data_IF_344496386105
#
_entry.id   IF_344496386105
#
_cell.length_a   1.000
_cell.length_b   1.000
_cell.length_c   1.000
_cell.angle_alpha   90.00
_cell.angle_beta   90.00
_cell.angle_gamma   90.00
#
_symmetry.space_group_name_H-M   'P 1'
#
loop_
_entity.id
_entity.type
_entity.pdbx_description
1 polymer ?
#
# COMPACT_ATOMS: atom_id res chain seq x y z
N UNK A 1 -7.02 34.39 2.74
CA UNK A 1 -6.49 33.50 1.84
C UNK A 1 -7.16 33.12 0.65
N UNK A 2 -6.48 33.79 -0.26
CA UNK A 2 -6.98 33.80 -1.63
C UNK A 2 -7.60 31.83 -1.85
N UNK A 3 -8.36 32.15 -2.80
CA UNK A 3 -8.96 30.46 -3.52
C UNK A 3 -8.22 29.59 -4.10
N UNK A 4 -7.04 30.42 -4.35
CA UNK A 4 -6.11 29.07 -5.25
C UNK A 4 -4.80 29.21 -4.39
N UNK A 5 -5.02 29.39 -2.92
CA UNK A 5 -4.11 29.15 -1.86
C UNK A 5 -4.45 27.69 -1.49
N UNK A 6 -6.07 28.22 -1.67
CA UNK A 6 -6.14 27.12 -0.72
C UNK A 6 -6.44 25.26 -1.60
N UNK A 7 -6.51 25.99 -2.89
CA UNK A 7 -6.31 24.42 -3.57
C UNK A 7 -5.20 24.21 -3.69
N UNK A 8 -4.25 24.62 -4.09
CA UNK A 8 -2.57 24.49 -3.89
C UNK A 8 -2.42 23.93 -2.58
N UNK A 9 -2.42 24.60 -1.74
CA UNK A 9 -2.08 23.75 -0.46
C UNK A 9 -3.04 21.92 -0.06
N UNK A 10 -4.69 22.18 -0.97
CA UNK A 10 -5.20 20.89 -1.06
C UNK A 10 -4.27 19.88 -1.12
N UNK A 11 -3.90 19.93 -2.88
CA UNK A 11 -2.88 19.94 -4.16
C UNK A 11 -1.89 19.13 -3.46
N UNK A 12 -0.90 20.10 -2.83
CA UNK A 12 0.22 19.63 -1.83
C UNK A 12 -0.09 18.60 -0.62
N UNK A 13 -1.01 19.07 0.01
CA UNK A 13 -1.57 17.78 0.90
C UNK A 13 -1.60 16.00 0.30
N UNK A 14 -2.70 16.40 -0.98
CA UNK A 14 -2.55 15.04 -1.86
C UNK A 14 -1.61 14.40 -2.16
N UNK A 15 -0.66 14.92 -2.71
CA UNK A 15 0.74 14.74 -3.23
C UNK A 15 1.58 14.41 -2.41
N UNK A 16 1.58 15.09 -1.35
CA UNK A 16 2.26 14.44 0.16
C UNK A 16 1.55 12.93 0.26
N UNK A 17 0.42 12.35 0.66
CA UNK A 17 -0.59 11.78 0.87
C UNK A 17 0.05 10.29 0.10
N UNK A 18 0.15 11.06 -1.43
CA UNK A 18 0.46 10.05 -2.67
C UNK A 18 1.66 9.46 -1.98
N UNK A 19 2.95 10.47 -2.28
CA UNK A 19 4.35 9.84 -1.76
C UNK A 19 4.45 9.13 -0.47
N UNK A 20 3.65 9.44 0.80
CA UNK A 20 3.48 8.58 1.71
C UNK A 20 3.27 7.41 1.60
N UNK A 21 2.51 6.93 0.74
CA UNK A 21 1.92 5.48 0.62
C UNK A 21 2.81 4.79 -0.05
N UNK A 22 3.16 5.46 -1.15
CA UNK A 22 4.50 5.22 -1.96
C UNK A 22 5.53 4.52 -1.18
N UNK A 23 5.80 5.75 -0.24
CA UNK A 23 6.83 5.11 0.64
C UNK A 23 7.08 3.97 1.85
N UNK A 24 5.68 4.00 1.73
CA UNK A 24 5.15 3.06 2.87
C UNK A 24 4.87 1.73 2.16
N UNK A 25 5.04 1.74 0.98
CA UNK A 25 4.70 0.29 -0.01
C UNK A 25 2.73 0.25 -0.34
N UNK A 26 2.26 0.99 0.01
CA UNK A 26 0.79 0.86 0.19
C UNK A 26 0.64 1.23 -1.25
N UNK A 27 0.90 0.71 -2.70
CA UNK A 27 1.17 1.26 -3.65
C UNK A 27 -0.42 1.31 -4.52
N UNK A 28 -1.73 0.43 -4.02
CA UNK A 28 -3.13 0.67 -4.50
C UNK A 28 -3.28 2.20 -4.16
N UNK A 29 -2.98 2.38 -2.77
CA UNK A 29 -3.56 4.05 -2.23
C UNK A 29 -2.59 5.06 -3.02
N UNK A 30 -1.46 4.87 -3.19
CA UNK A 30 -0.44 5.40 -3.74
C UNK A 30 -1.31 5.80 -5.06
N UNK A 31 -1.12 4.91 -6.27
CA UNK A 31 -2.26 4.82 -7.39
C UNK A 31 -3.34 5.43 -7.40
N UNK A 32 -4.19 4.94 -6.38
CA UNK A 32 -5.36 5.79 -6.15
C UNK A 32 -5.28 7.26 -6.02
N UNK A 33 -4.40 7.83 -4.80
CA UNK A 33 -4.14 9.07 -4.74
C UNK A 33 -4.04 9.90 -6.17
N UNK A 34 -2.55 9.63 -6.72
CA UNK A 34 -1.80 10.06 -7.32
C UNK A 34 -3.07 10.52 -8.90
N UNK A 35 -3.36 9.32 -8.98
CA UNK A 35 -4.61 9.33 -10.36
C UNK A 35 -5.79 10.30 -9.95
N UNK A 36 -5.88 10.28 -8.81
CA UNK A 36 -7.55 11.47 -8.43
C UNK A 36 -6.47 12.77 -8.51
N UNK A 37 -5.40 13.33 -7.93
CA UNK A 37 -4.74 14.50 -7.79
C UNK A 37 -4.52 14.68 -9.14
N UNK A 38 -3.95 13.67 -10.02
CA UNK A 38 -3.53 14.13 -12.02
C UNK A 38 -4.77 14.35 -12.59
N UNK A 39 -6.48 14.00 -12.37
CA UNK A 39 -7.58 14.11 -12.89
C UNK A 39 -7.53 15.97 -12.39
N UNK A 40 -7.59 15.89 -10.83
CA UNK A 40 -7.83 17.56 -11.18
C UNK A 40 -7.17 18.21 -11.56
N UNK A 41 -5.84 18.20 -11.54
CA UNK A 41 -4.57 18.91 -11.81
C UNK A 41 -4.90 19.09 -14.06
N UNK A 42 -5.29 18.18 -14.13
CA UNK A 42 -5.50 17.90 -15.93
C UNK A 42 -7.00 18.41 -16.15
N UNK A 43 -7.82 18.78 -14.95
CA UNK A 43 -9.53 19.85 -15.40
C UNK A 43 -9.10 21.15 -15.44
N UNK A 44 -7.83 21.74 -14.23
CA UNK A 44 -7.38 22.86 -14.26
C UNK A 44 -6.61 23.43 -15.43
N UNK A 45 -5.61 22.74 -15.52
CA UNK A 45 -4.54 22.67 -17.15
C UNK A 45 -5.46 22.91 -18.68
N UNK A 46 -6.64 22.36 -18.37
CA UNK A 46 -7.78 22.42 -19.45
C UNK A 46 -9.09 23.83 -19.15
N UNK A 47 -8.71 24.15 -18.25
CA UNK A 47 -10.08 25.12 -17.97
C UNK A 47 -9.73 26.32 -18.77
N UNK A 48 -10.92 26.77 -19.05
CA UNK A 48 -11.45 28.05 -20.07
C UNK A 48 -10.39 29.45 -19.39
N UNK A 49 -9.20 30.36 -19.92
CA UNK A 49 -8.87 31.51 -19.46
C UNK A 49 -10.14 32.07 -18.31
N UNK A 50 -11.15 32.06 -18.72
CA UNK A 50 -12.22 32.86 -17.54
C UNK A 50 -12.26 31.71 -16.36
N UNK A 51 -11.80 30.93 -16.33
CA UNK A 51 -13.20 29.91 -15.09
C UNK A 51 -11.32 29.39 -13.85
N UNK A 52 -10.28 29.93 -14.45
CA UNK A 52 -8.76 29.60 -13.88
C UNK A 52 -8.28 30.99 -13.27
N UNK A 53 -7.67 30.77 -11.82
CA UNK A 53 -6.66 31.99 -11.30
C UNK A 53 -5.69 31.39 -11.72
N UNK A 54 -5.16 30.80 -12.88
CA UNK A 54 -3.54 30.36 -13.37
C UNK A 54 -3.41 30.68 -14.88
N UNK A 55 -2.11 31.17 -14.53
CA UNK A 55 -1.91 32.02 -16.19
C UNK A 55 -1.83 30.23 -16.52
N UNK A 56 -1.59 30.43 -18.19
CA UNK A 56 -1.43 29.60 -19.60
C UNK A 56 -0.03 28.94 -19.41
N UNK A 57 0.78 29.75 -18.54
CA UNK A 57 2.50 28.77 -17.98
C UNK A 57 2.40 28.40 -17.03
N UNK A 58 1.33 28.59 -16.21
CA UNK A 58 1.09 27.95 -15.09
C UNK A 58 0.44 26.81 -14.89
N UNK A 59 -0.83 26.83 -15.82
CA UNK A 59 -1.72 25.92 -16.58
C UNK A 59 -0.74 24.35 -17.30
N UNK A 60 0.07 24.87 -17.88
CA UNK A 60 1.08 23.84 -18.66
C UNK A 60 2.17 23.49 -17.90
N UNK A 61 2.55 24.02 -16.74
CA UNK A 61 2.89 23.19 -15.55
C UNK A 61 2.31 22.29 -14.87
N UNK A 62 1.25 22.63 -14.35
CA UNK A 62 0.42 22.00 -13.75
C UNK A 62 -0.12 20.61 -14.45
N UNK A 63 -0.47 20.78 -15.50
CA UNK A 63 -0.47 19.72 -17.27
C UNK A 63 0.47 18.84 -16.94
N UNK A 64 2.12 18.77 -16.83
CA UNK A 64 3.28 18.02 -16.51
C UNK A 64 3.30 17.81 -15.67
N UNK A 65 2.78 18.61 -14.36
CA UNK A 65 2.91 17.54 -13.26
C UNK A 65 1.72 16.38 -13.09
N UNK A 66 0.60 16.54 -14.06
CA UNK A 66 -0.34 15.57 -13.67
C UNK A 66 0.26 14.74 -14.52
N UNK A 67 0.82 14.70 -15.96
CA UNK A 67 1.43 13.83 -16.30
C UNK A 67 2.25 13.09 -15.67
N UNK A 68 3.48 13.43 -15.29
CA UNK A 68 4.70 12.91 -14.29
C UNK A 68 3.79 11.88 -13.21
N UNK A 69 2.43 12.32 -12.68
CA UNK A 69 1.81 11.54 -11.69
C UNK A 69 1.56 10.43 -12.19
N UNK A 70 0.55 10.51 -13.72
CA UNK A 70 0.50 9.48 -14.24
C UNK A 70 1.28 8.60 -14.63
N UNK A 71 2.75 8.91 -15.43
CA UNK A 71 3.91 8.22 -15.45
C UNK A 71 4.36 7.77 -14.12
N UNK A 72 4.11 7.87 -12.52
CA UNK A 72 4.26 7.16 -11.32
C UNK A 72 3.26 6.14 -11.17
N UNK A 73 1.70 6.52 -11.93
CA UNK A 73 1.23 5.13 -11.44
C UNK A 73 1.33 4.25 -12.28
N UNK A 74 1.24 4.03 -13.40
CA UNK A 74 1.64 3.75 -14.35
C UNK A 74 2.82 2.42 -13.78
N UNK A 75 4.11 2.95 -13.78
CA UNK A 75 5.18 2.75 -13.04
C UNK A 75 4.79 1.36 -11.58
N UNK A 76 3.85 2.35 -11.04
CA UNK A 76 3.38 1.68 -9.62
C UNK A 76 2.64 0.11 -9.78
N UNK A 77 1.96 0.68 -11.34
CA UNK A 77 1.27 -0.81 -12.05
C UNK A 77 1.61 -1.68 -12.15
N UNK A 78 2.70 -1.53 -12.97
CA UNK A 78 3.66 -2.42 -13.68
C UNK A 78 5.41 -3.20 -12.84
N UNK A 79 5.09 -3.65 -12.29
CA UNK A 79 6.76 -4.30 -11.31
C UNK A 79 7.72 -4.77 -11.77
N UNK A 80 7.32 -5.01 -13.84
CA UNK A 80 8.31 -5.23 -14.37
C UNK A 80 9.28 -4.37 -15.32
N UNK A 81 9.11 -3.20 -15.28
CA UNK A 81 9.84 -2.30 -15.99
C UNK A 81 10.77 -1.28 -14.75
N UNK A 82 12.02 -1.89 -15.16
CA UNK A 82 13.19 -1.25 -14.33
C UNK A 82 12.83 0.59 -14.69
N UNK A 83 12.60 0.43 -16.05
CA UNK A 83 12.65 2.50 -16.19
C UNK A 83 10.64 2.91 -16.71
N UNK A 84 11.14 3.16 -15.48
CA UNK A 84 9.56 4.04 -14.74
C UNK A 84 9.83 5.19 -14.04
N UNK A 85 8.79 5.96 -13.81
CA UNK A 85 8.79 7.57 -13.17
C UNK A 85 9.09 6.62 -11.73
N UNK A 86 10.49 7.44 -10.89
CA UNK A 86 10.65 6.94 -9.64
C UNK A 86 9.64 7.98 -8.40
N UNK A 87 9.75 7.52 -7.53
CA UNK A 87 9.26 7.99 -5.79
C UNK A 87 10.10 9.36 -6.04
N UNK A 88 11.77 9.16 -6.25
CA UNK A 88 12.70 10.44 -5.77
C UNK A 88 12.12 11.35 -7.32
N UNK A 89 11.88 10.89 -8.52
CA UNK A 89 10.84 12.32 -9.35
C UNK A 89 9.81 12.49 -8.86
N UNK A 90 8.83 11.87 -8.42
CA UNK A 90 7.98 12.52 -7.70
C UNK A 90 8.12 13.47 -6.86
N UNK A 91 9.07 13.30 -5.58
CA UNK A 91 9.22 13.99 -4.63
C UNK A 91 10.23 15.34 -4.87
N UNK A 92 10.55 15.69 -6.08
CA UNK A 92 11.00 16.96 -6.74
C UNK A 92 9.91 17.37 -7.49
N UNK A 93 8.87 17.05 -7.57
CA UNK A 93 7.21 17.96 -8.00
C UNK A 93 6.86 18.89 -6.60
N UNK A 94 7.15 18.22 -5.41
CA UNK A 94 6.14 18.82 -4.12
C UNK A 94 6.50 20.33 -4.48
N UNK A 95 8.38 20.69 -4.55
CA UNK A 95 8.57 22.32 -4.23
C UNK A 95 7.98 22.80 -5.40
N UNK A 96 7.54 22.11 -6.87
CA UNK A 96 7.24 22.72 -8.11
C UNK A 96 5.44 23.17 -7.51
N UNK A 97 4.51 22.11 -7.21
CA UNK A 97 3.40 22.12 -6.88
C UNK A 97 3.58 23.56 -6.05
N UNK A 98 3.96 23.47 -4.61
CA UNK A 98 3.59 24.27 -3.84
C UNK A 98 4.39 25.96 -3.77
N UNK A 99 5.20 25.76 -5.02
CA UNK A 99 5.63 27.62 -5.54
C UNK A 99 4.97 27.85 -6.76
N UNK A 100 3.68 27.05 -7.53
CA UNK A 100 3.42 26.95 -8.76
C UNK A 100 3.49 28.30 -9.43
N UNK A 101 2.84 29.61 -8.39
CA UNK A 101 2.47 31.04 -8.80
C UNK A 101 3.85 31.51 -9.12
N UNK A 102 4.86 31.07 -8.67
CA UNK A 102 6.67 31.86 -8.46
C UNK A 102 7.61 31.46 -9.20
N UNK A 103 6.74 29.66 -10.06
CA UNK A 103 7.64 29.03 -11.02
C UNK A 103 8.40 29.69 -12.04
N UNK A 104 9.36 29.76 -12.09
CA UNK A 104 9.74 30.42 -13.76
C UNK A 104 11.10 29.48 -14.27
N UNK A 105 11.08 28.60 -13.55
CA UNK A 105 12.52 27.93 -13.93
C UNK A 105 11.81 26.93 -14.87
N UNK A 106 12.87 26.20 -15.90
CA UNK A 106 12.55 24.90 -16.76
C UNK A 106 12.04 23.83 -15.90
N UNK A 107 10.85 23.06 -16.26
CA UNK A 107 10.21 21.68 -15.67
C UNK A 107 11.26 20.65 -15.80
N UNK A 108 11.29 19.90 -14.59
CA UNK A 108 12.86 19.47 -14.55
C UNK A 108 12.88 17.76 -15.33
N UNK A 109 11.50 17.34 -15.91
CA UNK A 109 11.04 16.30 -16.54
C UNK A 109 10.72 16.60 -18.27
N UNK A 110 11.17 15.72 -19.15
CA UNK A 110 10.49 15.92 -20.67
C UNK A 110 9.44 15.43 -20.85
N UNK A 111 8.23 15.97 -20.47
CA UNK A 111 7.24 15.37 -20.23
C UNK A 111 5.92 15.97 -21.02
N UNK A 112 4.99 15.80 -21.86
CA UNK A 112 3.76 17.05 -22.06
C UNK A 112 2.73 16.51 -21.75
N UNK A 113 2.04 17.54 -21.41
CA UNK A 113 0.74 17.63 -20.58
C UNK A 113 -0.38 16.71 -21.61
N UNK A 114 -1.30 15.74 -20.86
CA UNK A 114 -1.76 14.46 -21.56
C UNK A 114 -3.31 15.23 -21.82
N UNK A 115 -3.94 15.10 -22.62
CA UNK A 115 -5.40 15.54 -23.01
C UNK A 115 -6.24 14.88 -21.56
N UNK A 116 -7.05 14.97 -21.97
CA UNK A 116 -7.94 14.56 -20.70
C UNK A 116 -8.75 12.91 -20.78
N UNK A 117 -8.76 13.24 -21.97
CA UNK A 117 -9.49 11.72 -22.85
C UNK A 117 -8.43 10.41 -22.66
N UNK A 118 -6.94 10.44 -22.66
CA UNK A 118 -6.02 9.55 -22.03
C UNK A 118 -6.21 8.52 -20.78
N UNK A 119 -6.59 9.42 -19.71
CA UNK A 119 -6.30 9.69 -18.92
C UNK A 119 -8.00 8.41 -17.93
N UNK A 120 -7.93 7.59 -18.96
CA UNK A 120 -9.23 6.19 -18.72
C UNK A 120 -9.08 5.02 -17.96
N UNK A 121 -8.92 4.47 -17.03
CA UNK A 121 -8.80 3.82 -16.30
C UNK A 121 -10.45 2.72 -16.08
N UNK A 122 -10.39 1.69 -16.32
CA UNK A 122 -11.59 0.78 -16.61
C UNK A 122 -12.96 1.16 -15.55
N UNK A 123 -13.72 1.45 -15.65
CA UNK A 123 -15.17 1.69 -14.74
C UNK A 123 -15.18 3.61 -14.31
N UNK A 124 -15.96 4.19 -15.13
CA UNK A 124 -16.64 5.18 -15.05
C UNK A 124 -18.07 5.05 -13.95
N UNK A 125 -17.77 5.64 -13.07
CA UNK A 125 -18.22 5.69 -12.27
C UNK A 125 -18.58 7.24 -11.62
N UNK A 126 -19.65 7.78 -12.35
CA UNK A 126 -20.03 9.13 -11.68
C UNK A 126 -21.43 8.71 -10.50
N UNK A 127 -21.23 9.46 -9.78
CA UNK A 127 -22.07 9.70 -8.42
C UNK A 127 -21.64 8.32 -7.33
N UNK A 128 -20.82 8.50 -6.14
CA UNK A 128 -20.62 8.11 -5.49
C UNK A 128 -21.09 9.13 -4.21
N UNK A 129 -22.98 9.01 -4.24
CA UNK A 129 -23.39 8.83 -3.19
C UNK A 129 -23.30 7.60 -2.22
N UNK A 130 -23.26 7.90 -1.07
CA UNK A 130 -22.66 6.75 -0.04
C UNK A 130 -24.68 6.29 0.20
N UNK A 131 -23.79 4.99 -0.27
CA UNK A 131 -24.21 3.75 0.08
C UNK A 131 -24.21 2.52 0.19
N UNK A 132 -23.53 2.32 1.14
CA UNK A 132 -22.92 0.44 1.68
C UNK A 132 -24.30 -0.36 1.93
N UNK A 133 -24.51 -0.66 0.26
CA UNK A 133 -25.72 -2.18 0.41
C UNK A 133 -24.80 -3.25 -0.41
N UNK A 134 -24.87 -4.12 -0.03
CA UNK A 134 -24.74 -5.60 -0.63
C UNK A 134 -24.88 -5.53 -1.98
N UNK A 135 -23.95 -6.88 -2.45
CA UNK A 135 -24.49 -7.84 -3.71
C UNK A 135 -23.57 -9.17 -3.08
N UNK A 136 -24.71 -10.00 -3.32
CA UNK A 136 -24.61 -11.43 -3.05
C UNK A 136 -24.59 -12.36 -4.41
N UNK A 137 -24.13 -13.11 -4.18
CA UNK A 137 -24.54 -14.20 -6.02
C UNK A 137 -24.33 -14.16 -6.58
N UNK A 138 -23.20 -14.67 -7.11
CA UNK A 138 -22.49 -15.47 -8.88
C UNK A 138 -21.70 -16.35 -9.09
N UNK A 139 -22.11 -17.72 -8.91
CA UNK A 139 -21.12 -18.66 -9.37
C UNK A 139 -21.37 -19.15 -10.57
N UNK A 140 -20.02 -18.47 -11.70
CA UNK A 140 -19.22 -18.39 -12.45
C UNK A 140 -18.47 -19.36 -12.94
N UNK A 141 -18.86 -20.81 -13.23
CA UNK A 141 -17.09 -21.81 -13.74
C UNK A 141 -17.03 -21.06 -14.62
N UNK A 142 -15.88 -20.50 -14.89
CA UNK A 142 -15.21 -19.64 -16.38
C UNK A 142 -13.78 -20.29 -16.61
N UNK A 143 -13.19 -20.97 -17.36
CA UNK A 143 -12.09 -21.44 -17.80
C UNK A 143 -10.87 -20.68 -17.63
N UNK A 144 -9.78 -21.87 -17.54
CA UNK A 144 -8.11 -21.44 -17.07
C UNK A 144 -7.57 -20.60 -18.22
N UNK A 145 -7.50 -19.73 -18.14
CA UNK A 145 -6.85 -19.29 -19.32
C UNK A 145 -6.05 -17.52 -19.19
N UNK A 146 -4.70 -17.44 -18.80
CA UNK A 146 -4.13 -16.04 -19.70
C UNK A 146 -4.15 -15.35 -19.08
N UNK A 147 -3.62 -14.76 -17.67
CA UNK A 147 -3.39 -13.69 -17.15
C UNK A 147 -1.86 -12.95 -17.15
N UNK A 148 -1.60 -12.17 -17.53
CA UNK A 148 -0.15 -11.91 -17.54
C UNK A 148 0.70 -11.91 -16.29
N UNK A 149 1.70 -13.00 -16.66
CA UNK A 149 3.05 -13.15 -15.77
C UNK A 149 3.03 -12.63 -14.46
N UNK A 150 2.79 -13.66 -13.47
CA UNK A 150 2.39 -13.21 -12.00
C UNK A 150 3.78 -12.84 -11.75
N UNK A 151 3.63 -12.36 -10.47
CA UNK A 151 5.61 -11.77 -10.04
C UNK A 151 6.09 -13.10 -9.12
N UNK A 152 7.27 -13.63 -10.08
CA UNK A 152 7.44 -14.32 -9.70
C UNK A 152 8.44 -15.20 -8.29
N UNK A 153 8.57 -14.00 -7.66
CA UNK A 153 8.68 -13.98 -6.72
C UNK A 153 7.42 -14.30 -4.76
N UNK A 154 6.93 -14.14 -5.40
CA UNK A 154 5.29 -14.40 -4.93
C UNK A 154 4.90 -15.26 -4.56
N UNK A 155 5.11 -16.34 -5.42
CA UNK A 155 4.59 -17.78 -5.26
C UNK A 155 5.50 -18.44 -4.19
N UNK A 156 6.72 -18.12 -4.12
CA UNK A 156 7.40 -18.82 -3.19
C UNK A 156 8.00 -18.79 -1.71
N UNK A 157 6.79 -16.61 -1.58
CA UNK A 157 8.06 -16.09 -0.40
C UNK A 157 9.71 -15.39 -0.54
N UNK A 158 9.56 -14.43 0.56
CA UNK A 158 10.88 -13.97 0.71
C UNK A 158 11.45 -14.06 2.19
N UNK A 159 10.95 -15.38 3.08
CA UNK A 159 11.18 -15.50 4.17
C UNK A 159 12.92 -16.05 3.88
N UNK A 160 13.69 -15.61 5.16
CA UNK A 160 14.62 -15.72 5.40
C UNK A 160 15.09 -17.01 6.61
N UNK A 161 16.22 -17.62 6.50
CA UNK A 161 16.82 -18.30 7.42
C UNK A 161 17.14 -17.80 9.21
N UNK A 162 16.86 -18.26 9.77
CA UNK A 162 16.77 -18.33 11.35
C UNK A 162 18.52 -17.82 11.57
N UNK A 163 18.36 -16.60 12.17
CA UNK A 163 19.81 -15.80 12.73
C UNK A 163 20.74 -16.76 13.43
N UNK A 164 22.29 -16.62 13.57
CA UNK A 164 22.95 -17.39 14.16
C UNK A 164 22.52 -17.00 15.81
N UNK A 165 22.77 -17.79 16.90
CA UNK A 165 22.12 -17.30 18.24
C UNK A 165 23.46 -16.75 18.61
N UNK A 166 23.03 -15.78 19.83
CA UNK A 166 24.30 -15.21 20.20
C UNK A 166 24.04 -15.26 21.93
N UNK A 167 24.97 -15.60 22.56
CA UNK A 167 25.35 -16.00 24.49
C UNK A 167 24.10 -14.49 24.74
N UNK A 168 23.12 -15.30 25.65
CA UNK A 168 22.41 -14.67 26.61
C UNK A 168 21.34 -13.29 25.59
N UNK A 169 21.09 -13.65 24.22
CA UNK A 169 20.02 -12.96 23.33
C UNK A 169 19.07 -14.33 23.04
N UNK A 170 17.58 -13.91 22.27
CA UNK A 170 16.78 -14.55 22.30
C UNK A 170 16.56 -14.36 21.00
N UNK A 171 16.03 -15.26 20.61
CA UNK A 171 15.52 -15.48 19.24
C UNK A 171 14.09 -15.82 18.79
N UNK A 172 13.20 -14.70 18.25
CA UNK A 172 11.90 -15.28 17.96
C UNK A 172 11.24 -16.02 16.57
N UNK A 173 10.69 -17.15 16.76
CA UNK A 173 10.33 -17.81 15.53
C UNK A 173 8.88 -17.54 15.86
N UNK A 174 8.37 -16.95 14.54
CA UNK A 174 6.56 -17.04 14.53
C UNK A 174 6.16 -17.88 13.57
N UNK A 175 5.30 -18.85 14.17
CA UNK A 175 4.42 -19.66 13.15
C UNK A 175 2.90 -19.29 12.80
N UNK A 176 2.45 -18.55 11.43
CA UNK A 176 1.43 -18.03 10.95
C UNK A 176 0.90 -19.27 10.96
N UNK A 177 -0.57 -19.54 11.53
CA UNK A 177 -1.44 -20.82 11.43
C UNK A 177 -2.58 -20.58 10.40
N UNK A 178 -2.94 -19.28 10.54
CA UNK A 178 -4.25 -18.56 10.08
C UNK A 178 -4.52 -17.58 10.25
N UNK A 179 -5.86 -17.00 9.11
CA UNK A 179 -6.29 -15.59 9.68
C UNK A 179 -7.47 -15.72 9.29
N UNK A 180 -8.53 -15.55 10.00
CA UNK A 180 -9.73 -15.15 10.05
C UNK A 180 -10.21 -14.05 8.88
N UNK A 181 -11.03 -13.93 7.63
CA UNK A 181 -11.87 -13.31 7.52
C UNK A 181 -13.28 -13.64 7.21
N UNK A 182 -14.18 -12.18 6.72
CA UNK A 182 -15.36 -13.00 6.52
C UNK A 182 -15.59 -12.99 5.15
N UNK A 183 -14.70 -13.15 4.55
CA UNK A 183 -14.61 -13.34 2.70
C UNK A 183 -13.06 -14.00 2.22
N UNK A 184 -12.88 -14.86 3.14
CA UNK A 184 -11.47 -15.32 3.54
C UNK A 184 -11.43 -16.25 1.68
N UNK A 185 -12.55 -16.81 1.43
CA UNK A 185 -12.29 -18.13 0.33
C UNK A 185 -12.55 -17.41 -1.13
N UNK A 186 -12.63 -15.77 -1.12
CA UNK A 186 -12.65 -14.83 -2.10
C UNK A 186 -11.36 -13.98 -2.28
N UNK A 187 -10.55 -14.49 -1.32
CA UNK A 187 -8.97 -14.26 -1.60
C UNK A 187 -8.35 -14.34 -2.62
N UNK A 188 -8.15 -14.23 -3.70
CA UNK A 188 -6.76 -14.43 -4.54
C UNK A 188 -5.61 -14.49 -4.43
N UNK A 189 -4.74 -15.61 -4.57
CA UNK A 189 -3.17 -15.54 -4.15
C UNK A 189 -2.82 -14.90 -2.94
N UNK A 190 -3.56 -15.33 -1.77
CA UNK A 190 -3.56 -14.62 -0.36
C UNK A 190 -1.80 -14.98 0.07
N UNK A 191 -1.65 -13.90 0.78
CA UNK A 191 0.28 -13.81 0.77
C UNK A 191 -0.11 -12.72 2.59
N UNK A 192 0.77 -13.43 3.33
CA UNK A 192 1.31 -12.32 4.53
C UNK A 192 2.73 -11.41 4.26
N UNK A 193 2.80 -9.91 4.52
CA UNK A 193 4.03 -9.33 4.53
C UNK A 193 4.20 -9.15 6.47
N UNK A 194 5.60 -9.27 6.07
CA UNK A 194 5.94 -9.55 8.00
C UNK A 194 6.66 -8.38 7.64
N UNK A 195 6.34 -6.99 8.77
CA UNK A 195 8.11 -6.35 8.84
C UNK A 195 7.94 -5.86 10.32
N UNK A 196 9.33 -5.78 11.01
CA UNK A 196 9.42 -5.03 12.16
C UNK A 196 9.84 -3.42 12.06
N UNK A 197 9.02 -2.75 12.74
CA UNK A 197 8.95 -1.26 12.57
C UNK A 197 9.23 -0.83 13.75
N UNK A 198 9.97 0.50 13.97
CA UNK A 198 10.35 1.22 15.04
C UNK A 198 9.20 2.14 15.26
N UNK A 199 8.93 2.81 16.16
CA UNK A 199 7.89 3.83 16.66
C UNK A 199 7.66 5.16 15.36
N UNK A 200 8.20 5.39 14.65
CA UNK A 200 7.98 6.22 13.63
C UNK A 200 7.62 5.35 12.18
N UNK A 201 7.25 4.16 12.47
CA UNK A 201 6.94 3.31 11.24
C UNK A 201 8.13 2.86 10.33
N UNK A 202 9.10 3.01 10.37
CA UNK A 202 11.05 2.68 9.82
C UNK A 202 10.91 0.99 9.95
N UNK A 203 11.32 0.77 9.33
CA UNK A 203 11.78 -1.32 9.07
C UNK A 203 13.39 -1.19 10.10
N UNK A 204 12.92 -1.61 10.97
CA UNK A 204 14.42 -2.61 11.67
C UNK A 204 14.96 -3.16 11.41
N UNK A 205 14.61 -4.14 9.96
CA UNK A 205 14.87 -5.35 9.49
C UNK A 205 14.40 -5.53 8.11
N UNK A 206 15.12 -6.66 7.04
CA UNK A 206 14.21 -6.75 6.07
C UNK A 206 12.77 -7.09 6.05
N UNK A 207 12.26 -6.95 5.32
CA UNK A 207 10.56 -7.53 5.56
C UNK A 207 10.48 -8.87 4.39
N UNK A 208 9.83 -9.64 4.79
CA UNK A 208 9.53 -10.76 4.94
C UNK A 208 8.32 -11.10 4.08
N UNK A 209 7.97 -11.83 2.95
CA UNK A 209 6.43 -12.24 2.58
C UNK A 209 6.81 -13.76 2.53
N UNK A 210 5.15 -14.21 3.42
CA UNK A 210 5.25 -15.75 3.10
C UNK A 210 4.80 -16.48 1.85
N UNK A 211 4.78 -17.79 1.56
CA UNK A 211 4.67 -18.08 0.35
C UNK A 211 2.88 -17.57 0.60
N UNK A 212 2.03 -17.84 -1.20
CA UNK A 212 0.95 -18.06 -1.01
C UNK A 212 0.50 -19.21 -0.33
N UNK A 213 -0.76 -18.95 0.42
CA UNK A 213 -1.75 -19.24 0.69
C UNK A 213 -2.44 -20.13 -0.53
N UNK A 214 -2.59 -22.05 -0.51
CA UNK A 214 -3.59 -22.23 -1.16
C UNK A 214 -4.25 -23.03 -0.76
N UNK A 215 -4.41 -23.12 0.99
CA UNK A 215 -5.83 -24.02 1.58
C UNK A 215 -6.46 -23.13 2.30
N UNK A 216 -7.60 -22.79 1.69
CA UNK A 216 -8.78 -21.45 2.05
C UNK A 216 -9.72 -22.34 2.33
N UNK A 217 -10.93 -21.44 3.11
CA UNK A 217 -12.18 -21.93 3.85
C UNK A 217 -13.21 -21.06 3.52
N UNK A 218 -14.18 -20.28 3.75
CA UNK A 218 -15.10 -19.71 3.68
C UNK A 218 -14.61 -18.38 4.52
N UNK A 219 -14.25 -18.73 5.83
CA UNK A 219 -13.87 -17.95 6.74
C UNK A 219 -12.35 -17.78 7.47
N UNK A 220 -11.80 -18.45 6.89
CA UNK A 220 -10.10 -18.54 7.04
C UNK A 220 -9.47 -18.79 5.33
N UNK A 221 -8.14 -18.21 6.20
CA UNK A 221 -6.89 -18.53 5.33
C UNK A 221 -5.78 -19.02 5.67
N UNK A 222 -5.18 -20.49 5.44
CA UNK A 222 -4.51 -21.09 6.07
C UNK A 222 -2.90 -21.09 5.29
N UNK A 223 -2.10 -20.60 6.49
CA UNK A 223 -0.34 -20.46 6.07
C UNK A 223 0.43 -21.59 7.00
N UNK A 224 0.10 -22.13 7.83
CA UNK A 224 1.21 -23.05 8.46
C UNK A 224 2.83 -22.83 8.41
N UNK A 225 3.14 -21.65 7.98
CA UNK A 225 4.39 -21.29 8.18
C UNK A 225 5.49 -20.23 9.09
N UNK A 226 6.16 -20.86 8.90
CA UNK A 226 7.35 -20.25 10.31
C UNK A 226 8.45 -19.21 9.66
N UNK A 227 8.08 -17.88 10.40
CA UNK A 227 8.66 -16.90 10.19
C UNK A 227 9.94 -16.36 10.89
N UNK A 228 11.12 -16.24 10.68
CA UNK A 228 12.53 -15.61 11.64
C UNK A 228 12.35 -14.25 11.75
N UNK A 229 12.15 -13.94 12.70
CA UNK A 229 12.60 -12.45 13.17
C UNK A 229 13.97 -12.22 12.95
N UNK A 230 14.42 -11.15 11.63
CA UNK A 230 16.01 -11.53 11.80
C UNK A 230 16.37 -10.15 12.23
N UNK A 231 16.08 -10.00 14.32
CA UNK A 231 16.78 -9.24 14.63
C UNK A 231 16.58 -10.20 16.02
N UNK A 232 17.57 -10.05 16.95
CA UNK A 232 17.52 -10.65 18.62
C UNK A 232 16.48 -9.70 19.10
N UNK A 233 15.52 -10.44 20.28
CA UNK A 233 14.54 -9.94 20.69
C UNK A 233 15.17 -8.63 22.20
N UNK A 234 16.25 -8.60 22.31
CA UNK A 234 16.75 -7.47 22.81
C UNK A 234 17.34 -6.65 22.65
N UNK A 235 17.95 -6.89 21.30
CA UNK A 235 18.23 -5.37 20.26
C UNK A 235 16.83 -4.85 19.27
N UNK A 236 15.71 -5.25 19.70
CA UNK A 236 14.75 -4.50 19.36
C UNK A 236 14.60 -2.96 19.86
N UNK A 237 14.37 -1.88 19.81
CA UNK A 237 14.06 -0.37 20.17
C UNK A 237 12.69 -0.62 21.22
N UNK A 238 12.87 0.09 22.08
CA UNK A 238 11.58 0.10 22.98
C UNK A 238 10.48 0.81 21.70
N UNK A 239 9.19 0.83 22.10
CA UNK A 239 8.05 0.98 21.18
C UNK A 239 8.39 -0.01 19.59
N UNK A 240 9.12 -0.35 19.45
CA UNK A 240 8.80 -1.31 17.96
C UNK A 240 7.56 -2.41 18.20
N UNK A 241 7.29 -2.81 16.87
CA UNK A 241 6.27 -3.71 16.44
C UNK A 241 6.88 -4.39 15.15
N UNK A 242 5.98 -5.71 15.60
CA UNK A 242 6.13 -7.00 14.12
C UNK A 242 4.53 -6.14 13.65
N UNK A 243 4.52 -6.04 12.09
CA UNK A 243 3.69 -5.96 11.55
C UNK A 243 3.10 -7.15 10.63
N UNK A 244 1.91 -7.40 10.62
CA UNK A 244 1.47 -8.44 9.55
C UNK A 244 0.34 -7.96 8.86
N UNK A 245 0.45 -7.80 7.39
CA UNK A 245 -0.54 -7.33 6.63
C UNK A 245 -0.89 -7.98 5.68
N UNK A 246 -1.93 -8.90 5.80
CA UNK A 246 -2.84 -9.67 4.68
C UNK A 246 -3.18 -8.51 3.36
N UNK A 247 -2.27 -9.70 2.22
CA UNK A 247 -2.03 -9.03 0.63
C UNK A 247 -3.01 -10.07 -0.18
N UNK A 248 -3.91 -9.55 -1.00
CA UNK A 248 -4.37 -10.55 -1.93
C UNK A 248 -4.41 -9.92 -3.27
N UNK A 249 -4.60 -10.71 -4.52
CA UNK A 249 -4.57 -10.00 -5.76
C UNK A 249 -5.81 -9.86 -6.15
N UNK A 250 -6.26 -8.20 -6.69
CA UNK A 250 -7.24 -7.59 -6.98
C UNK A 250 -7.95 -7.74 -8.56
N UNK A 251 -7.99 -9.20 -9.02
CA UNK A 251 -8.20 -8.57 -10.39
C UNK A 251 -9.15 -7.82 -11.17
N UNK A 252 -9.79 -7.17 -10.82
CA UNK A 252 -10.70 -5.76 -11.50
C UNK A 252 -9.26 -4.77 -11.41
N UNK A 253 -8.79 -4.54 -10.43
CA UNK A 253 -7.43 -3.67 -10.29
C UNK A 253 -6.45 -4.03 -11.09
N UNK A 254 -6.19 -5.22 -11.40
CA UNK A 254 -4.85 -6.23 -11.63
C UNK A 254 -4.02 -6.03 -10.81
N UNK A 255 -4.05 -5.75 -9.65
CA UNK A 255 -3.18 -5.61 -8.50
C UNK A 255 -2.83 -6.22 -7.15
N UNK A 256 -2.10 -6.37 -6.64
CA UNK A 256 -2.21 -7.08 -5.51
C UNK A 256 -2.29 -5.42 -4.55
N UNK A 257 -3.43 -5.79 -3.26
CA UNK A 257 -3.67 -4.59 -2.26
C UNK A 257 -3.67 -5.29 -0.60
N UNK A 258 -3.16 -4.41 0.38
CA UNK A 258 -3.68 -4.88 1.65
C UNK A 258 -4.91 -4.84 1.78
N UNK A 259 -5.13 -5.81 2.52
CA UNK A 259 -6.89 -5.76 2.78
C UNK A 259 -7.01 -5.13 4.39
N UNK A 260 -5.88 -6.15 5.19
CA UNK A 260 -5.83 -5.51 6.38
C UNK A 260 -4.88 -5.81 7.30
N UNK A 261 -4.50 -5.22 8.13
CA UNK A 261 -3.50 -5.65 8.95
C UNK A 261 -3.17 -6.03 10.71
N UNK A 262 -2.63 -6.76 11.47
CA UNK A 262 -2.50 -6.93 12.39
C UNK A 262 -0.47 -6.48 12.86
N UNK A 263 -0.63 -6.04 14.30
CA UNK A 263 0.67 -5.97 14.72
C UNK A 263 0.44 -6.28 16.46
N UNK A 264 1.55 -6.76 16.94
CA UNK A 264 2.08 -7.42 18.03
C UNK A 264 3.13 -6.18 18.43
N UNK A 265 3.20 -5.34 19.65
CA UNK A 265 4.03 -4.90 20.27
C UNK A 265 5.27 -6.04 21.28
N UNK A 266 5.98 -4.90 21.56
CA UNK A 266 7.02 -6.03 22.03
C UNK A 266 7.04 -6.81 23.52
N UNK A 267 5.82 -6.21 24.69
CA UNK A 267 5.82 -6.48 25.68
C UNK A 267 4.13 -7.87 25.39
N UNK A 268 4.12 -8.09 24.13
CA UNK A 268 3.41 -9.17 23.37
C UNK A 268 4.12 -10.27 23.14
N UNK A 269 5.61 -10.34 22.98
CA UNK A 269 5.86 -10.97 22.69
C UNK A 269 6.26 -11.81 23.96
N UNK A 270 5.68 -13.38 23.61
CA UNK A 270 5.68 -14.39 24.66
C UNK A 270 5.66 -15.40 24.18
N UNK A 271 6.27 -17.02 24.97
CA UNK A 271 5.86 -18.13 23.84
C UNK A 271 4.37 -18.57 24.49
N UNK A 272 4.34 -19.36 22.79
CA UNK A 272 2.66 -19.95 23.34
C UNK A 272 1.80 -19.67 22.43
N UNK A 273 0.60 -19.85 21.78
CA UNK A 273 -0.23 -19.03 20.93
C UNK A 273 -0.91 -17.56 21.40
N UNK A 274 -1.26 -17.24 20.18
CA UNK A 274 -1.78 -15.77 20.42
C UNK A 274 -2.58 -15.62 19.30
N UNK A 275 -4.08 -14.66 19.61
CA UNK A 275 -5.02 -14.19 18.87
C UNK A 275 -4.41 -12.50 18.48
N UNK A 276 -4.74 -11.92 17.47
CA UNK A 276 -4.34 -10.34 17.24
C UNK A 276 -5.62 -10.34 16.37
N UNK A 277 -5.99 -8.51 16.67
CA UNK A 277 -7.28 -8.80 15.90
C UNK A 277 -6.54 -7.80 14.47
N UNK A 278 -8.14 -7.79 14.05
CA UNK A 278 -7.45 -7.35 12.25
C UNK A 278 -7.97 -5.72 12.28
N UNK A 279 -7.19 -4.89 11.56
CA UNK A 279 -6.83 -3.80 11.38
C UNK A 279 -7.33 -3.10 9.78
N UNK A 280 -8.41 -2.22 9.58
CA UNK A 280 -8.62 -1.98 8.15
C UNK A 280 -7.37 -1.00 7.55
N UNK A 281 -7.35 -1.49 6.25
CA UNK A 281 -5.94 -0.68 5.53
C UNK A 281 -6.47 0.66 5.52
N UNK A 282 -6.07 2.28 5.00
CA UNK A 282 -4.20 1.55 5.24
C UNK A 282 -3.42 1.16 6.28
N UNK A 283 -2.57 0.52 5.88
CA UNK A 283 -1.58 0.36 7.67
C UNK A 283 -1.21 1.34 7.70
N UNK A 284 -1.39 1.48 8.99
CA UNK A 284 -1.05 2.66 10.09
C UNK A 284 0.68 2.36 11.22
N UNK A 285 1.27 2.48 10.68
CA UNK A 285 2.74 1.84 11.26
C UNK A 285 3.15 2.53 12.51
N UNK A 286 2.69 3.83 12.39
CA UNK A 286 2.84 4.44 14.15
C UNK A 286 1.47 4.20 14.95
N UNK A 287 0.44 3.22 14.50
CA UNK A 287 -0.29 2.65 14.97
C UNK A 287 -1.25 4.07 16.32
N UNK A 288 -1.24 5.24 15.67
CA UNK A 288 -2.60 5.93 16.07
C UNK A 288 -3.85 6.20 15.63
N UNK A 289 -4.21 5.40 14.69
CA UNK A 289 -5.34 5.95 13.87
C UNK A 289 -5.91 4.37 13.68
N UNK A 290 -6.42 3.35 14.51
CA UNK A 290 -6.19 2.11 14.26
C UNK A 290 -8.09 1.92 14.00
N UNK A 291 -8.41 1.55 12.82
CA UNK A 291 -9.81 0.99 12.74
C UNK A 291 -10.31 -0.38 12.53
N UNK A 292 -10.85 -1.04 13.30
CA UNK A 292 -11.04 -2.66 13.59
C UNK A 292 -12.05 -2.91 12.46
N UNK A 293 -10.85 -4.04 11.82
CA UNK A 293 -11.99 -4.80 10.51
C UNK A 293 -13.12 -5.55 10.81
N UNK A 294 -13.29 -5.68 12.26
CA UNK A 294 -14.52 -6.61 12.42
C UNK A 294 -14.42 -7.07 13.81
N UNK A 295 -16.22 -6.83 14.49
CA UNK A 295 -15.78 -7.71 15.89
C UNK A 295 -16.27 -8.56 15.83
N UNK A 296 -16.89 -9.48 14.80
CA UNK A 296 -16.56 -11.32 14.61
C UNK A 296 -15.47 -11.85 15.18
N UNK A 297 -15.41 -12.60 16.09
CA UNK A 297 -14.56 -13.55 16.20
C UNK A 297 -13.25 -14.07 15.46
N UNK A 298 -12.60 -13.06 14.36
CA UNK A 298 -12.00 -13.40 13.12
C UNK A 298 -10.54 -12.84 13.54
N UNK A 299 -9.65 -13.47 13.86
CA UNK A 299 -8.36 -13.02 14.44
C UNK A 299 -6.94 -13.59 13.24
N UNK A 300 -6.10 -12.70 13.48
CA UNK A 300 -4.41 -13.70 13.05
C UNK A 300 -3.93 -14.85 14.23
N UNK A 301 -3.82 -15.85 13.60
CA UNK A 301 -3.90 -17.02 14.77
C UNK A 301 -2.28 -17.08 14.55
N UNK A 302 -1.34 -16.92 15.95
CA UNK A 302 0.14 -16.88 15.88
C UNK A 302 0.05 -18.17 16.76
N UNK A 303 1.69 -18.62 16.91
CA UNK A 303 2.47 -19.38 17.49
C UNK A 303 3.73 -19.10 17.49
N UNK A 304 4.40 -18.73 18.81
CA UNK A 304 5.65 -17.75 19.03
C UNK A 304 6.66 -18.92 20.13
N UNK A 305 8.13 -18.88 19.48
CA UNK A 305 8.71 -19.55 20.01
C UNK A 305 9.84 -18.33 20.31
N UNK A 306 10.07 -18.79 21.58
CA UNK A 306 11.26 -17.98 22.08
C UNK A 306 12.71 -19.23 22.10
N UNK A 307 13.57 -18.80 21.11
CA UNK A 307 14.84 -19.51 21.61
C UNK A 307 16.20 -18.85 22.42
N UNK A 308 16.53 -19.58 23.37
CA UNK A 308 17.40 -18.87 24.14
C UNK A 308 18.76 -19.23 24.39
N UNK A 309 19.74 -18.86 24.41
CA UNK A 309 21.39 -19.49 24.38
C UNK A 309 21.84 -19.16 25.99
#
# INVERSE_FOLDING_TARGET
MSDMNKILHKWSASLKKGTDFDSWGQLVEAIDEYQILARQLQKEAQSPANSSDFTEDQKKTIGKIATCLGLRSAALQYTQSQEGFTLEDVKKLEPILSSIVTFNKEFPFDVQPVPLRRILAPGEEENLEVDEEEEDGGAGIGSPDLFPARVPGAIQGTLLPRLPSEPGMTLLTIKIEKIGLKDAGQCIDPYITVSVKDLNGIDLTPVQDTPMATRKEDTYVHFNVEIEIQKHVEKLTKGAAIFFEFKHYKPKKRFTSTKCFAFMEMDEIKPGQTVIELYKKPTDFKRKKLQLLTKKPLYLHLLQTLLKD
#
